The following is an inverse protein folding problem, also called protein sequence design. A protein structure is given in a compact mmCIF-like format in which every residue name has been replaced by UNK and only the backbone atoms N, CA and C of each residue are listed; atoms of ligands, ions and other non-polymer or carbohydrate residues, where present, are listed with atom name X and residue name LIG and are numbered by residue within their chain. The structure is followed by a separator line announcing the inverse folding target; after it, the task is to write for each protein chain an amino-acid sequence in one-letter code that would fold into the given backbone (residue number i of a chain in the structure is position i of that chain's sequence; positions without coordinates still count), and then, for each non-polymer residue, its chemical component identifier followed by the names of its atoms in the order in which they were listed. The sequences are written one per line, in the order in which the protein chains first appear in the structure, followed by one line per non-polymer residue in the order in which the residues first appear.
data_IF_825745624703
#
_entry.id   IF_825745624703
#
_cell.length_a   1.000
_cell.length_b   1.000
_cell.length_c   1.000
_cell.angle_alpha   90.00
_cell.angle_beta   90.00
_cell.angle_gamma   90.00
#
_symmetry.space_group_name_H-M   'P 1'
#
loop_
_entity.id
_entity.type
_entity.pdbx_description
1 polymer ?
#
# COMPACT_ATOMS: atom_id res chain seq x y z
N UNK A 1 -1.62 5.27 -18.45
CA UNK A 1 -1.94 4.74 -17.43
C UNK A 1 -1.85 3.43 -16.81
N UNK A 2 -1.00 3.50 -15.54
CA UNK A 2 -0.19 2.05 -14.88
C UNK A 2 -1.64 1.49 -14.35
N UNK A 3 -1.74 0.20 -14.49
CA UNK A 3 -2.81 -0.77 -13.77
C UNK A 3 -2.33 -1.20 -12.48
N UNK A 4 -3.34 -1.20 -11.62
CA UNK A 4 -3.22 -2.36 -10.70
C UNK A 4 -2.25 -3.30 -10.86
N UNK A 5 -2.47 -4.31 -11.90
CA UNK A 5 -2.25 -5.53 -11.75
C UNK A 5 -0.86 -5.59 -12.42
N UNK A 6 0.07 -4.76 -12.62
CA UNK A 6 1.39 -3.58 -13.01
C UNK A 6 2.22 -4.06 -11.42
N UNK A 7 1.09 -4.11 -10.78
CA UNK A 7 2.23 -3.23 -8.62
C UNK A 7 2.10 -5.03 -8.06
N UNK A 8 1.33 -6.11 -8.57
CA UNK A 8 1.23 -7.21 -7.42
C UNK A 8 2.90 -7.91 -7.50
N UNK A 9 3.25 -7.44 -8.45
CA UNK A 9 4.98 -7.78 -8.48
C UNK A 9 5.46 -7.56 -7.20
N UNK A 10 5.15 -6.70 -7.03
CA UNK A 10 5.82 -5.81 -4.99
C UNK A 10 5.03 -6.41 -3.84
N UNK A 11 4.08 -7.24 -3.99
CA UNK A 11 3.03 -7.60 -2.87
C UNK A 11 4.23 -8.22 -1.87
N UNK A 12 4.48 -7.82 -0.57
CA UNK A 12 5.50 -8.16 0.77
C UNK A 12 6.77 -7.30 0.29
N UNK A 13 6.53 -6.28 -0.57
CA UNK A 13 7.52 -5.34 -0.75
C UNK A 13 7.65 -4.04 0.57
N UNK A 14 9.06 -3.92 0.77
CA UNK A 14 9.22 -2.48 1.05
C UNK A 14 9.78 -1.67 -0.20
N UNK A 15 8.19 -0.32 -0.29
CA UNK A 15 8.38 0.13 -1.70
C UNK A 15 8.69 2.09 -1.25
N UNK A 16 9.23 2.43 -1.84
CA UNK A 16 9.00 3.76 -2.21
C UNK A 16 7.73 4.15 -3.07
N UNK A 17 7.03 5.26 -2.96
CA UNK A 17 6.05 5.94 -3.53
C UNK A 17 6.37 6.81 -4.10
N UNK A 18 6.05 7.41 -5.45
CA UNK A 18 6.15 9.04 -5.63
C UNK A 18 4.75 9.58 -6.14
N UNK A 19 4.30 10.61 -5.42
CA UNK A 19 3.10 10.79 -5.91
C UNK A 19 2.87 11.90 -7.34
N UNK A 20 1.85 12.03 -7.94
CA UNK A 20 1.92 13.26 -9.32
C UNK A 20 1.17 14.18 -8.32
N UNK A 21 0.16 14.24 -7.47
CA UNK A 21 -0.32 15.29 -6.88
C UNK A 21 -1.25 14.54 -5.64
N UNK A 22 -1.20 14.49 -4.56
CA UNK A 22 -2.12 14.46 -3.90
C UNK A 22 -2.66 15.68 -3.51
N UNK A 23 -3.95 15.91 -3.14
CA UNK A 23 -4.71 17.12 -3.06
C UNK A 23 -4.10 17.72 -1.35
N UNK A 24 -3.69 16.58 -0.58
CA UNK A 24 -3.12 16.63 1.01
C UNK A 24 -1.51 16.20 1.20
N UNK A 25 -1.05 15.88 0.11
CA UNK A 25 0.68 16.25 0.04
C UNK A 25 0.92 16.12 -1.21
N UNK A 26 2.03 17.63 -0.52
CA UNK A 26 2.90 18.24 -1.52
C UNK A 26 3.22 17.23 -3.05
N UNK A 27 3.04 18.08 -4.02
CA UNK A 27 4.18 16.79 -5.44
C UNK A 27 5.16 17.03 -5.31
N UNK A 28 5.57 15.49 -5.79
CA UNK A 28 6.81 14.82 -5.61
C UNK A 28 6.86 14.61 -4.45
N UNK A 29 6.31 14.54 -3.20
CA UNK A 29 6.19 13.54 -1.65
C UNK A 29 6.68 11.89 -2.29
N UNK A 30 7.60 11.76 -1.38
CA UNK A 30 8.11 10.17 -1.25
C UNK A 30 7.21 9.61 -0.37
N UNK A 31 6.57 8.14 -0.46
CA UNK A 31 6.26 7.62 0.86
C UNK A 31 6.68 5.88 1.22
N UNK A 32 7.55 6.09 1.98
CA UNK A 32 8.05 4.53 2.09
C UNK A 32 7.14 3.55 3.13
N UNK A 33 7.04 2.23 2.55
CA UNK A 33 6.72 1.62 3.23
C UNK A 33 6.18 0.53 3.04
N UNK A 34 5.25 -0.50 3.73
CA UNK A 34 5.15 -2.14 3.14
C UNK A 34 3.63 -1.88 2.37
N UNK A 35 4.13 -2.70 1.26
CA UNK A 35 2.79 -2.68 0.39
C UNK A 35 2.75 -4.16 0.61
N UNK A 36 1.21 -3.96 1.45
CA UNK A 36 0.51 -4.97 1.84
C UNK A 36 -0.82 -5.46 1.07
N UNK A 37 -0.77 -4.55 -0.09
CA UNK A 37 -1.99 -5.13 -0.68
C UNK A 37 -3.10 -4.61 -1.40
N UNK A 38 -3.90 -4.76 -2.37
CA UNK A 38 -4.96 -4.11 -2.88
C UNK A 38 -6.28 -4.03 -2.25
N UNK A 39 -6.63 -2.75 -2.29
CA UNK A 39 -7.94 -2.14 -1.94
C UNK A 39 -8.86 -2.25 -2.96
N UNK A 40 -9.57 -3.16 -3.48
CA UNK A 40 -10.19 -3.08 -4.35
C UNK A 40 -11.54 -2.42 -3.80
N UNK A 41 -12.18 -1.28 -4.47
CA UNK A 41 -13.14 -0.49 -4.04
C UNK A 41 -14.15 -1.36 -4.92
N UNK A 42 -14.47 -1.98 -4.94
CA UNK A 42 -15.78 -3.20 -5.37
C UNK A 42 -16.96 -2.39 -5.16
N UNK A 43 -16.93 -2.20 -3.99
CA UNK A 43 -18.37 -2.02 -3.37
C UNK A 43 -18.74 -0.21 -2.91
N UNK A 44 -18.17 0.86 -3.15
CA UNK A 44 -18.44 1.86 -2.69
C UNK A 44 -19.27 3.04 -3.59
N UNK A 45 -19.24 2.50 -5.08
CA UNK A 45 -19.75 3.41 -6.09
C UNK A 45 -18.94 4.73 -6.09
N UNK A 46 -17.61 5.12 -5.27
CA UNK A 46 -17.21 6.45 -5.39
C UNK A 46 -16.01 6.48 -6.30
N UNK A 47 -16.24 7.78 -7.05
CA UNK A 47 -15.27 8.25 -8.14
C UNK A 47 -13.77 7.65 -8.07
N UNK A 48 -13.44 6.94 -7.54
CA UNK A 48 -11.42 6.98 -6.79
C UNK A 48 -10.69 5.84 -7.62
N UNK A 49 -11.77 4.98 -8.04
CA UNK A 49 -10.46 4.16 -9.06
C UNK A 49 -9.88 2.77 -7.79
N UNK A 50 -8.97 2.33 -8.48
CA UNK A 50 -8.09 1.23 -8.25
C UNK A 50 -7.50 1.87 -7.65
N UNK A 51 -7.26 1.01 -6.03
CA UNK A 51 -6.40 1.93 -5.13
C UNK A 51 -5.25 0.63 -4.13
N UNK A 52 -4.10 1.10 -3.95
CA UNK A 52 -3.49 -0.02 -3.22
C UNK A 52 -3.01 0.60 -1.81
N UNK A 53 -2.44 -0.39 -1.16
CA UNK A 53 -2.36 -0.31 0.50
C UNK A 53 -1.09 -0.09 0.81
N UNK A 54 -0.14 1.26 1.30
CA UNK A 54 1.04 1.20 1.87
C UNK A 54 1.04 1.27 3.63
N UNK A 55 0.98 0.22 4.01
CA UNK A 55 1.46 -0.20 5.64
C UNK A 55 2.74 0.74 5.72
N UNK A 56 2.33 2.05 6.67
CA UNK A 56 3.57 3.35 7.37
C UNK A 56 4.21 2.85 8.71
N UNK A 57 4.10 1.32 8.97
CA UNK A 57 4.14 1.07 10.03
C UNK A 57 3.03 0.92 11.06
N UNK A 58 2.30 0.66 10.89
CA UNK A 58 0.70 0.46 11.56
C UNK A 58 0.03 1.30 11.56
N UNK A 59 -0.18 2.30 10.27
CA UNK A 59 -1.19 2.98 9.69
C UNK A 59 -1.19 2.43 8.46
N UNK A 60 -2.31 1.77 7.73
CA UNK A 60 -2.29 1.85 6.16
C UNK A 60 -2.86 3.40 5.64
N UNK A 61 -2.05 3.65 4.27
CA UNK A 61 -2.11 4.54 3.49
C UNK A 61 -2.51 3.67 2.48
N UNK A 62 -3.65 4.23 2.21
CA UNK A 62 -4.39 3.99 0.58
C UNK A 62 -4.46 5.05 -0.68
N UNK A 63 -3.72 4.71 -1.33
CA UNK A 63 -2.84 5.11 -2.64
C UNK A 63 -4.34 5.05 -3.96
N UNK A 64 -4.49 5.69 -4.61
CA UNK A 64 -5.44 5.31 -6.00
C UNK A 64 -4.45 5.44 -7.05
N UNK A 65 -4.12 4.66 -7.75
CA UNK A 65 -3.38 4.39 -8.99
C UNK A 65 -2.61 5.74 -9.88
N UNK A 66 -4.67 6.36 -9.81
CA UNK A 66 -4.21 7.79 -10.70
C UNK A 66 -3.35 8.36 -10.26
N UNK A 67 -2.87 8.47 -8.95
CA UNK A 67 -2.34 9.77 -8.30
C UNK A 67 -0.93 8.60 -7.89
N UNK A 68 -0.26 8.15 -8.59
CA UNK A 68 0.91 7.38 -8.22
C UNK A 68 2.06 7.62 -9.88
N UNK A 69 3.14 8.90 -9.63
CA UNK A 69 3.89 8.94 -10.44
C UNK A 69 4.65 7.76 -10.77
N UNK A 70 5.48 7.28 -9.89
CA UNK A 70 6.17 5.99 -9.57
C UNK A 70 6.51 4.94 -8.12
N UNK A 71 6.60 4.08 -8.17
CA UNK A 71 7.14 2.62 -7.20
C UNK A 71 8.32 2.12 -7.14
N UNK A 72 9.45 2.62 -6.65
CA UNK A 72 10.59 2.04 -6.20
C UNK A 72 11.06 0.76 -5.35
N UNK A 73 10.82 -0.80 -5.99
CA UNK A 73 10.87 -1.62 -4.92
C UNK A 73 12.36 -1.43 -4.09
N UNK A 74 12.52 -1.60 -2.78
CA UNK A 74 13.71 -1.27 -1.99
C UNK A 74 14.00 -2.40 -1.48
N UNK A 75 13.39 -3.40 -0.75
CA UNK A 75 13.71 -5.04 -0.41
C UNK A 75 12.76 -5.70 0.03
N UNK A 76 12.82 -6.69 -0.77
CA UNK A 76 11.45 -7.80 -0.05
C UNK A 76 11.58 -8.09 1.60
N UNK A 77 10.30 -8.18 2.17
CA UNK A 77 10.00 -8.14 3.73
C UNK A 77 10.48 -9.72 3.35
N UNK A 78 10.93 -10.09 4.68
CA UNK A 78 11.40 -11.53 5.50
C UNK A 78 10.34 -12.02 5.99
N UNK A 79 10.12 -13.39 6.08
CA UNK A 79 9.15 -14.38 6.82
C UNK A 79 9.07 -13.67 8.17
N UNK A 80 10.19 -13.08 9.34
CA UNK A 80 9.71 -12.85 10.29
C UNK A 80 9.53 -11.63 10.43
N UNK A 81 9.59 -10.31 9.34
CA UNK A 81 8.87 -9.18 9.49
C UNK A 81 7.03 -9.09 9.17
N UNK A 82 7.06 -10.29 8.27
CA UNK A 82 5.85 -10.24 7.98
C UNK A 82 4.97 -11.12 8.85
N UNK A 83 5.62 -11.68 9.36
CA UNK A 83 4.68 -12.55 10.90
C UNK A 83 4.09 -11.57 12.14
N UNK A 84 5.73 -10.80 12.12
CA UNK A 84 5.16 -9.30 13.41
C UNK A 84 4.40 -8.73 12.61
N UNK A 85 4.38 -7.99 11.37
CA UNK A 85 2.93 -7.58 10.85
C UNK A 85 1.89 -7.86 10.86
N UNK A 86 1.73 -9.01 10.38
CA UNK A 86 0.11 -9.67 10.66
C UNK A 86 -0.02 -9.45 11.96
N UNK A 87 0.83 -10.27 13.04
CA UNK A 87 0.59 -10.15 14.23
C UNK A 87 0.05 -8.50 14.80
N UNK A 88 0.28 -7.50 14.52
CA UNK A 88 0.31 -6.22 15.05
C UNK A 88 -1.03 -6.07 14.15
N UNK A 89 -1.60 -6.16 13.17
CA UNK A 89 -2.86 -5.84 12.37
C UNK A 89 -3.86 -6.58 12.27
N UNK A 90 -3.78 -7.69 12.51
CA UNK A 90 -4.47 -9.13 12.88
C UNK A 90 -4.57 -9.98 14.10
N UNK A 91 -4.40 -8.75 15.21
CA UNK A 91 -3.95 -9.49 16.30
C UNK A 91 -5.53 -10.57 16.52
N UNK A 92 -5.00 -11.96 16.57
CA UNK A 92 -5.78 -13.18 17.09
C UNK A 92 -6.09 -12.83 18.33
N UNK A 93 -7.38 -11.91 18.99
CA UNK A 93 -7.82 -13.07 20.40
C UNK A 93 -7.73 -13.82 20.24
N UNK A 94 -7.36 -14.79 21.78
CA UNK A 94 -8.15 -16.24 21.82
C UNK A 94 -9.51 -16.08 21.97
N UNK A 95 -10.12 -16.62 21.70
CA UNK A 95 -11.46 -16.91 21.79
C UNK A 95 -11.67 -18.02 22.89
N UNK A 96 -12.06 -17.35 23.96
CA UNK A 96 -11.99 -17.39 25.54
C UNK A 96 -13.40 -18.76 25.58
#
# INVERSE_FOLDING_TARGET
MIKLEDYTKYLNWFVRVTLINDQVIYEGTTIEGLFDGYDFAACSGDEGGDSLTIDMYGWGYDLYVSDIEKIEPLHKASKETLQAYHKINYPTTPLD
#
